data_IF_629379634014
#
_entry.id   IF_629379634014
#
_cell.length_a   1.000
_cell.length_b   1.000
_cell.length_c   1.000
_cell.angle_alpha   90.00
_cell.angle_beta   90.00
_cell.angle_gamma   90.00
#
_symmetry.space_group_name_H-M   'P 1'
#
loop_
_entity.id
_entity.type
_entity.pdbx_description
1 polymer ?
#
# COMPACT_ATOMS: atom_id res chain seq x y z
N UNK A 1 -43.71 -15.56 -5.96
CA UNK A 1 -42.90 -14.78 -4.87
C UNK A 1 -43.29 -13.54 -4.47
N UNK A 2 -44.46 -13.12 -5.01
CA UNK A 2 -44.92 -11.60 -4.48
C UNK A 2 -45.62 -12.01 -3.72
N UNK A 3 -46.51 -13.30 -3.91
CA UNK A 3 -46.88 -13.34 -2.05
C UNK A 3 -46.31 -13.41 -0.65
N UNK A 4 -44.68 -13.95 -0.97
CA UNK A 4 -44.43 -13.86 0.13
C UNK A 4 -43.55 -12.86 1.23
N UNK A 5 -43.32 -11.96 -0.29
CA UNK A 5 -42.70 -10.55 0.56
C UNK A 5 -43.93 -10.20 0.90
N UNK A 6 -45.23 -9.97 0.73
CA UNK A 6 -46.34 -9.41 0.85
C UNK A 6 -46.34 -10.05 2.69
N UNK A 7 -46.57 -10.97 2.83
CA UNK A 7 -47.32 -12.15 4.18
C UNK A 7 -45.94 -11.50 4.76
N UNK A 8 -44.85 -11.18 4.59
CA UNK A 8 -43.50 -10.88 5.39
C UNK A 8 -43.31 -9.78 5.90
N UNK A 9 -43.93 -8.41 4.80
CA UNK A 9 -43.70 -7.21 5.18
C UNK A 9 -44.98 -7.25 6.36
N UNK A 10 -46.15 -8.08 6.30
CA UNK A 10 -47.30 -7.77 6.72
C UNK A 10 -46.86 -8.15 8.32
N UNK A 11 -46.06 -9.43 8.76
CA UNK A 11 -45.47 -9.87 9.73
C UNK A 11 -44.64 -9.14 10.33
N UNK A 12 -43.53 -8.31 9.77
CA UNK A 12 -42.71 -7.32 10.40
C UNK A 12 -43.62 -5.71 10.35
N UNK A 13 -44.37 -5.51 9.86
CA UNK A 13 -44.85 -4.08 10.10
C UNK A 13 -45.28 -4.15 11.57
N UNK A 14 -46.02 -5.26 12.20
CA UNK A 14 -46.14 -5.55 14.06
C UNK A 14 -45.55 -5.16 15.02
N UNK A 15 -44.08 -5.22 14.44
CA UNK A 15 -42.56 -5.33 15.27
C UNK A 15 -42.22 -4.09 15.14
N UNK A 16 -42.05 -3.57 13.66
CA UNK A 16 -41.44 -2.17 13.26
C UNK A 16 -42.46 -1.16 14.55
N UNK A 17 -43.96 -1.41 14.33
CA UNK A 17 -44.59 -0.55 14.78
C UNK A 17 -44.41 -0.23 16.38
N UNK A 18 -44.41 -1.71 16.96
CA UNK A 18 -43.50 -1.64 18.83
C UNK A 18 -42.34 -1.11 18.78
N UNK A 19 -41.58 -1.23 17.68
CA UNK A 19 -40.10 -0.66 17.76
C UNK A 19 -40.45 0.86 17.53
N UNK A 20 -41.03 1.25 16.66
CA UNK A 20 -41.01 2.18 16.48
C UNK A 20 -41.69 3.67 17.96
N UNK A 21 -42.55 3.10 18.65
CA UNK A 21 -43.47 3.61 19.54
C UNK A 21 -41.97 3.27 21.03
N UNK A 22 -41.47 2.62 21.33
CA UNK A 22 -40.21 2.15 22.13
C UNK A 22 -39.50 3.31 21.74
N UNK A 23 -39.03 3.75 20.70
CA UNK A 23 -38.31 4.60 19.83
C UNK A 23 -38.08 5.91 19.33
N UNK A 24 -39.82 6.23 19.67
CA UNK A 24 -40.52 7.45 19.45
C UNK A 24 -39.86 8.60 20.61
N UNK A 25 -39.45 8.18 21.49
CA UNK A 25 -38.87 9.36 22.89
C UNK A 25 -37.01 8.91 22.43
N UNK A 26 -36.58 8.04 21.78
CA UNK A 26 -34.94 8.07 21.87
C UNK A 26 -34.73 8.48 20.28
N UNK A 27 -36.17 9.05 19.03
CA UNK A 27 -35.34 9.19 17.84
C UNK A 27 -34.20 10.68 18.05
N UNK A 28 -33.65 11.20 18.80
CA UNK A 28 -32.66 11.98 18.66
C UNK A 28 -31.36 11.02 19.08
N UNK A 29 -31.33 9.90 19.73
CA UNK A 29 -29.98 9.22 20.58
C UNK A 29 -30.37 8.17 19.02
N UNK A 30 -31.26 8.18 18.45
CA UNK A 30 -30.79 7.07 17.25
C UNK A 30 -30.74 8.19 16.21
N UNK A 31 -30.52 8.97 15.78
CA UNK A 31 -30.03 10.27 15.06
C UNK A 31 -28.92 10.53 15.66
N UNK A 32 -28.24 10.30 16.52
CA UNK A 32 -26.87 10.60 16.87
C UNK A 32 -26.21 9.61 16.30
N UNK A 33 -26.50 8.53 16.91
CA UNK A 33 -25.67 7.35 16.20
C UNK A 33 -25.75 6.85 14.96
N UNK A 34 -26.98 6.81 14.06
CA UNK A 34 -26.75 7.10 12.57
C UNK A 34 -25.73 8.22 12.36
N UNK A 35 -25.74 9.44 12.81
CA UNK A 35 -25.01 10.55 12.76
C UNK A 35 -23.33 9.84 12.76
N UNK A 36 -23.24 9.25 14.01
CA UNK A 36 -21.75 8.89 14.15
C UNK A 36 -20.76 7.69 13.18
N UNK A 37 -22.07 6.53 12.96
CA UNK A 37 -21.72 6.02 12.18
C UNK A 37 -21.92 6.50 10.77
N UNK A 38 -22.30 7.41 10.17
CA UNK A 38 -22.52 8.03 9.28
C UNK A 38 -20.88 8.28 9.06
N UNK A 39 -20.22 9.30 9.79
CA UNK A 39 -19.23 10.32 9.83
C UNK A 39 -17.99 8.87 9.97
N UNK A 40 -18.12 7.71 10.60
CA UNK A 40 -17.11 6.55 10.75
C UNK A 40 -17.26 6.10 9.07
N UNK A 41 -17.97 6.00 8.72
CA UNK A 41 -18.09 5.21 7.22
C UNK A 41 -17.38 6.58 6.00
N UNK A 42 -17.68 7.42 6.30
CA UNK A 42 -16.77 8.88 5.94
C UNK A 42 -15.37 9.07 5.86
N UNK A 43 -15.16 8.79 7.16
CA UNK A 43 -13.49 8.81 7.30
C UNK A 43 -12.95 7.45 6.98
N UNK A 44 -13.40 6.20 6.92
CA UNK A 44 -13.28 5.22 6.30
C UNK A 44 -12.64 5.11 4.78
N UNK A 45 -14.22 5.45 4.42
CA UNK A 45 -13.87 5.72 2.83
C UNK A 45 -12.94 6.82 2.25
N UNK A 46 -12.48 7.94 3.18
CA UNK A 46 -11.69 8.95 2.90
C UNK A 46 -9.97 8.22 2.81
N UNK A 47 -9.91 7.44 4.05
CA UNK A 47 -8.59 6.68 4.34
C UNK A 47 -8.29 6.00 3.36
N UNK A 48 -9.37 5.18 2.34
CA UNK A 48 -8.93 4.29 0.67
C UNK A 48 -8.54 4.93 -0.16
N UNK A 49 -8.89 6.31 0.15
CA UNK A 49 -8.36 7.12 -1.10
C UNK A 49 -6.79 7.93 -0.76
N UNK A 50 -6.93 8.19 0.62
CA UNK A 50 -5.63 8.69 0.87
C UNK A 50 -3.94 7.72 0.69
N UNK A 51 -5.05 6.52 0.90
CA UNK A 51 -3.83 4.74 0.92
C UNK A 51 -3.76 4.60 -0.93
N UNK A 52 -4.76 4.62 -1.82
CA UNK A 52 -5.15 4.19 -2.98
C UNK A 52 -3.15 4.51 -3.65
N UNK A 53 -2.63 5.76 -3.79
CA UNK A 53 -1.27 6.09 -4.25
C UNK A 53 -0.63 5.38 -3.49
N UNK A 54 -0.60 4.68 -2.25
CA UNK A 54 0.46 3.75 -1.79
C UNK A 54 0.46 2.64 -2.14
N UNK A 55 -0.86 2.11 -2.55
CA UNK A 55 -0.50 0.58 -3.23
C UNK A 55 -0.13 0.57 -4.39
N UNK A 56 -0.42 1.44 -5.55
CA UNK A 56 0.68 1.87 -6.88
C UNK A 56 1.88 1.68 -6.76
N UNK A 57 2.67 2.21 -5.65
CA UNK A 57 3.78 2.51 -5.55
C UNK A 57 4.60 1.17 -5.35
N UNK A 58 3.81 0.33 -4.44
CA UNK A 58 4.15 -0.91 -3.77
C UNK A 58 3.93 -2.31 -5.21
N UNK A 59 3.60 -1.53 -5.65
CA UNK A 59 3.48 -2.66 -7.08
C UNK A 59 4.43 -2.41 -8.07
N UNK A 60 4.66 -1.18 -8.18
CA UNK A 60 6.01 -0.64 -9.15
C UNK A 60 7.03 -1.11 -8.72
N UNK A 61 7.45 -0.57 -7.14
CA UNK A 61 8.35 -0.99 -6.18
C UNK A 61 8.88 -3.30 -6.56
N UNK A 62 7.59 -3.69 -5.66
CA UNK A 62 8.02 -4.89 -6.08
C UNK A 62 8.02 -5.58 -7.02
N UNK A 63 7.57 -4.83 -8.51
CA UNK A 63 7.87 -5.21 -9.78
C UNK A 63 9.71 -4.77 -10.16
N UNK A 64 10.20 -4.01 -9.28
CA UNK A 64 11.62 -3.57 -9.50
C UNK A 64 12.47 -4.73 -8.86
N UNK A 65 11.32 -5.14 -7.59
CA UNK A 65 12.69 -6.17 -6.91
C UNK A 65 12.67 -7.34 -7.81
N UNK A 66 11.57 -7.80 -8.13
CA UNK A 66 11.60 -8.85 -8.84
C UNK A 66 12.49 -8.83 -10.48
N UNK A 67 12.32 -7.73 -10.67
CA UNK A 67 13.52 -7.37 -11.97
C UNK A 67 15.16 -7.51 -11.35
N UNK A 68 15.16 -6.75 -10.81
CA UNK A 68 16.67 -6.48 -9.87
C UNK A 68 16.97 -7.99 -9.47
N UNK A 69 16.79 -8.62 -8.42
CA UNK A 69 17.06 -9.75 -7.77
C UNK A 69 16.85 -10.78 -9.08
N UNK A 70 16.32 -10.93 -9.76
CA UNK A 70 16.30 -12.29 -11.02
C UNK A 70 17.72 -11.50 -11.89
N UNK A 71 18.04 -10.37 -11.68
CA UNK A 71 19.69 -10.41 -12.92
C UNK A 71 20.81 -10.75 -11.93
N UNK A 72 20.97 -9.49 -10.59
CA UNK A 72 21.57 -9.99 -9.87
C UNK A 72 21.95 -11.04 -9.10
N UNK A 73 21.63 -12.32 -9.30
CA UNK A 73 21.84 -13.64 -9.03
C UNK A 73 23.13 -13.81 -8.39
N UNK A 74 22.75 -13.59 -7.31
CA UNK A 74 24.42 -14.47 -6.34
C UNK A 74 24.84 -13.44 -5.20
N UNK A 75 24.35 -11.82 -5.64
CA UNK A 75 24.61 -10.90 -4.98
C UNK A 75 23.99 -10.86 -3.50
N UNK A 76 24.44 -10.92 -2.27
CA UNK A 76 23.70 -11.12 -1.18
C UNK A 76 23.56 -9.76 -0.86
N UNK A 77 24.39 -8.63 -1.01
CA UNK A 77 24.43 -7.60 -0.65
C UNK A 77 24.76 -6.24 -1.80
N UNK A 78 23.21 -5.25 -1.57
CA UNK A 78 23.81 -4.05 -2.84
C UNK A 78 23.62 -2.67 -2.14
N UNK A 79 24.29 -1.94 -2.57
CA UNK A 79 24.70 -0.53 -2.14
C UNK A 79 23.39 0.12 -2.56
N UNK A 80 22.88 1.23 -1.07
CA UNK A 80 21.85 2.08 -1.99
C UNK A 80 21.67 3.36 -1.41
N UNK A 81 21.58 4.23 -1.70
CA UNK A 81 21.01 6.06 -1.20
C UNK A 81 20.52 5.57 0.20
N UNK A 82 21.42 6.77 0.71
CA UNK A 82 20.58 6.77 2.60
C UNK A 82 19.26 7.24 2.38
N UNK A 83 18.69 7.70 1.57
CA UNK A 83 17.17 8.06 1.07
C UNK A 83 16.29 6.38 0.79
N UNK A 84 17.12 5.95 0.22
CA UNK A 84 16.98 4.55 0.05
C UNK A 84 17.04 3.37 1.28
N UNK A 85 17.74 3.95 1.47
CA UNK A 85 17.79 2.78 2.95
C UNK A 85 16.82 3.13 4.29
N UNK A 86 16.39 4.18 3.83
CA UNK A 86 15.10 4.37 5.20
C UNK A 86 13.39 3.48 4.51
N UNK A 87 13.96 2.99 3.34
CA UNK A 87 12.49 2.71 2.49
C UNK A 87 12.63 1.27 3.38
N UNK A 88 12.38 1.01 4.66
CA UNK A 88 11.98 -0.77 5.13
C UNK A 88 11.06 -1.75 4.26
N UNK A 89 9.72 -1.02 3.12
CA UNK A 89 9.65 -2.02 2.72
C UNK A 89 10.16 -2.66 1.33
N UNK A 90 11.35 -2.07 0.84
CA UNK A 90 11.90 -1.96 -0.18
C UNK A 90 13.09 -3.30 0.70
N UNK A 91 13.52 -2.87 1.68
CA UNK A 91 14.25 -3.87 2.11
C UNK A 91 13.44 -5.56 2.67
N UNK A 92 12.23 -5.55 3.00
CA UNK A 92 11.51 -6.91 3.08
C UNK A 92 11.27 -7.33 1.95
N UNK A 93 10.79 -6.69 0.83
CA UNK A 93 10.82 -7.36 -0.16
C UNK A 93 12.02 -8.04 -0.54
N UNK A 94 13.30 -7.35 -0.68
CA UNK A 94 14.09 -7.83 -1.51
C UNK A 94 15.09 -9.01 -0.37
N UNK A 95 14.79 -8.82 0.88
CA UNK A 95 14.90 -10.38 1.59
C UNK A 95 14.07 -11.33 1.53
N UNK A 96 13.10 -11.15 1.01
CA UNK A 96 11.86 -12.04 1.20
C UNK A 96 11.75 -12.98 -0.21
N UNK A 97 11.87 -12.44 -1.15
CA UNK A 97 12.24 -13.05 -2.57
C UNK A 97 13.53 -13.25 -2.84
N UNK A 98 14.89 -12.92 -2.88
CA UNK A 98 15.90 -12.86 -3.33
C UNK A 98 17.26 -13.13 -2.03
N UNK A 99 16.82 -13.12 -0.62
CA UNK A 99 17.41 -12.54 1.04
C UNK A 99 18.52 -11.82 0.30
N UNK A 100 18.68 -10.85 -0.65
CA UNK A 100 19.36 -9.55 -0.60
C UNK A 100 19.09 -8.30 0.91
N UNK A 101 20.31 -8.02 1.13
CA UNK A 101 20.11 -7.19 2.10
C UNK A 101 20.89 -5.84 1.54
N UNK A 102 20.50 -5.00 1.96
CA UNK A 102 21.21 -3.81 1.38
C UNK A 102 22.11 -3.57 2.28
N UNK A 103 23.30 -1.90 1.78
CA UNK A 103 23.91 -1.15 2.74
C UNK A 103 24.07 -0.38 2.35
N UNK A 104 24.07 1.15 3.27
CA UNK A 104 24.13 1.98 3.16
C UNK A 104 25.33 3.03 2.76
N UNK A 105 24.88 3.76 1.86
CA UNK A 105 26.33 4.44 0.91
C UNK A 105 26.60 3.69 -0.05
N UNK A 106 28.18 3.95 -0.85
CA UNK A 106 28.67 3.22 -2.21
C UNK A 106 29.60 2.27 -1.29
N UNK A 107 29.68 1.35 -0.55
CA UNK A 107 30.84 0.57 -0.17
C UNK A 107 31.24 -0.53 -1.15
N UNK A 108 31.30 -0.23 -2.70
CA UNK A 108 31.87 -0.93 -3.70
C UNK A 108 31.20 -2.15 -4.28
N UNK A 109 30.36 -2.54 -3.78
CA UNK A 109 29.57 -3.68 -4.59
C UNK A 109 29.22 -3.34 -5.49
N UNK A 110 28.51 -4.64 -6.47
CA UNK A 110 28.21 -4.89 -7.82
C UNK A 110 27.61 -4.34 -8.16
N UNK A 111 26.42 -3.61 -7.38
CA UNK A 111 25.40 -3.11 -7.98
C UNK A 111 24.88 -1.85 -6.54
N UNK A 112 24.85 -0.91 -7.26
CA UNK A 112 24.20 0.16 -6.75
C UNK A 112 22.61 0.70 -6.44
N UNK A 113 21.64 1.14 -5.79
CA UNK A 113 20.01 1.51 -6.01
C UNK A 113 19.96 3.03 -6.05
N UNK A 114 19.29 3.25 -6.58
CA UNK A 114 18.99 4.63 -6.06
C UNK A 114 17.86 5.50 -6.60
N UNK A 115 16.80 5.66 -5.19
CA UNK A 115 15.24 5.85 -5.82
C UNK A 115 15.44 7.04 -7.26
N UNK A 116 13.95 6.98 -7.88
CA UNK A 116 14.23 8.01 -9.24
C UNK A 116 13.64 8.95 -8.05
N UNK A 117 13.01 9.49 -7.51
CA UNK A 117 12.43 10.35 -6.39
C UNK A 117 13.31 11.18 -6.20
N UNK A 118 15.07 10.78 -5.82
CA UNK A 118 15.89 11.49 -5.82
C UNK A 118 16.62 12.23 -6.29
N UNK A 119 16.93 11.97 -7.65
CA UNK A 119 17.12 12.75 -8.97
C UNK A 119 18.03 11.96 -9.62
N UNK A 120 19.18 12.54 -10.27
CA UNK A 120 19.97 12.28 -11.01
C UNK A 120 21.60 11.59 -9.64
N UNK A 121 21.56 10.26 -10.23
CA UNK A 121 22.93 10.05 -9.13
C UNK A 121 23.80 10.11 -10.45
N UNK A 122 25.01 10.65 -10.33
CA UNK A 122 26.41 10.81 -10.79
C UNK A 122 27.77 9.97 -10.19
N UNK A 123 27.97 9.31 -10.66
CA UNK A 123 29.32 8.53 -9.82
C UNK A 123 30.41 8.17 -10.76
N UNK A 124 31.73 8.21 -10.40
CA UNK A 124 32.82 8.00 -11.42
C UNK A 124 33.10 6.34 -11.11
N UNK A 125 32.33 5.63 -10.29
CA UNK A 125 32.82 4.60 -10.20
C UNK A 125 31.44 3.52 -10.21
N UNK A 126 30.56 3.96 -10.68
CA UNK A 126 29.25 3.24 -11.36
C UNK A 126 28.72 4.02 -13.19
N UNK A 127 28.37 2.70 -13.76
CA UNK A 127 27.36 2.92 -14.68
C UNK A 127 26.17 2.89 -14.85
N UNK A 128 24.96 3.61 -15.02
CA UNK A 128 23.63 3.95 -15.01
C UNK A 128 23.35 2.16 -16.24
N UNK A 129 22.45 1.41 -15.38
CA UNK A 129 22.14 -0.16 -16.42
C UNK A 129 20.66 0.14 -16.66
N UNK A 130 20.06 0.34 -17.78
CA UNK A 130 18.70 0.22 -17.85
C UNK A 130 18.22 -1.38 -18.14
N UNK A 131 17.32 -1.34 -16.72
CA UNK A 131 16.65 -2.52 -17.06
C UNK A 131 15.16 -2.53 -16.91
N UNK A 132 14.72 -1.41 -17.34
CA UNK A 132 13.40 -0.97 -17.47
C UNK A 132 12.72 -0.80 -15.95
N UNK A 133 13.33 -0.69 -15.08
CA UNK A 133 12.54 -0.37 -13.94
C UNK A 133 11.86 0.82 -13.69
N UNK A 134 11.10 1.09 -12.69
CA UNK A 134 9.96 2.32 -12.53
C UNK A 134 10.63 2.91 -11.32
N UNK A 135 10.96 2.23 -10.14
CA UNK A 135 10.96 3.06 -8.71
C UNK A 135 12.62 2.98 -8.72
N UNK A 136 13.33 2.31 -9.00
CA UNK A 136 14.72 2.63 -9.06
C UNK A 136 15.42 2.63 -9.85
N UNK A 137 16.49 3.39 -10.15
CA UNK A 137 17.75 3.63 -11.04
C UNK A 137 18.55 2.52 -10.52
N UNK A 138 19.31 1.86 -11.35
CA UNK A 138 20.28 0.72 -11.12
C UNK A 138 21.67 0.92 -11.61
N UNK A 139 22.47 1.26 -11.17
CA UNK A 139 23.84 1.10 -11.01
C UNK A 139 24.83 -0.06 -11.23
N UNK A 140 25.50 -0.19 -11.84
CA UNK A 140 26.59 -1.67 -12.13
C UNK A 140 28.06 -0.93 -12.00
N UNK A 141 28.75 -1.72 -11.17
CA UNK A 141 30.58 -1.47 -11.17
C UNK A 141 30.98 -0.74 -12.56
N UNK A 142 31.59 -0.14 -12.85
CA UNK A 142 32.73 -0.61 -13.52
C UNK A 142 33.60 -1.44 -13.72
#
# INVERSE_FOLDING_TARGET
MPYFVLALSVLIEKYFYQLSIHFQNKIHLLKKITFILLIGIALGFAGVFLFAGKITRDKEMLNDVLKIGTRTKGESLIDISSDGWNNWTAHMYFRRYFNIEFVAGTSGHSFYLHPKKEGEFNSPYYNKVNWGTEYFDVFEKK
#
